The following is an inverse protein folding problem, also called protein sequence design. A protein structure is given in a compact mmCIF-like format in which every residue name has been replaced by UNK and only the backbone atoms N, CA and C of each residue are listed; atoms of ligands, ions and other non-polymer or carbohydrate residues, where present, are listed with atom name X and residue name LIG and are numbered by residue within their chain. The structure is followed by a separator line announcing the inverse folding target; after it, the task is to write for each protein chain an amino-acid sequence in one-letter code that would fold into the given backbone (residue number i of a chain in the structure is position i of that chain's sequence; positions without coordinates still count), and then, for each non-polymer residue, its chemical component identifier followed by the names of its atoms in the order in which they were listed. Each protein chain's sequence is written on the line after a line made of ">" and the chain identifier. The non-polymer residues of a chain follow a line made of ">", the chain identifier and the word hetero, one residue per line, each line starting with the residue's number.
data_IF_054733342463
#
_entry.id   IF_054733342463
#
_cell.length_a   1.000
_cell.length_b   1.000
_cell.length_c   1.000
_cell.angle_alpha   90.00
_cell.angle_beta   90.00
_cell.angle_gamma   90.00
#
_symmetry.space_group_name_H-M   'P 1'
#
loop_
_entity.id
_entity.type
_entity.pdbx_description
1 polymer ?
#
# COMPACT_ATOMS: atom_id res chain seq x y z
N UNK A 1 7.40 21.10 6.75
CA UNK A 1 9.36 21.08 5.92
C UNK A 1 9.01 20.16 5.11
N UNK A 2 9.86 19.74 4.05
CA UNK A 2 9.84 18.98 3.32
C UNK A 2 11.44 18.79 2.87
N UNK A 3 12.24 19.10 3.67
CA UNK A 3 13.63 18.66 2.98
C UNK A 3 14.37 17.43 3.68
N UNK A 4 15.32 17.54 3.46
CA UNK A 4 16.21 16.14 3.68
C UNK A 4 16.28 15.25 4.70
N UNK A 5 16.20 16.63 5.72
CA UNK A 5 16.70 15.79 7.20
C UNK A 5 15.16 15.28 7.74
N UNK A 6 13.79 16.13 7.22
CA UNK A 6 13.09 15.82 7.52
C UNK A 6 12.67 14.43 7.23
N UNK A 7 12.85 14.29 5.68
CA UNK A 7 12.38 13.08 4.74
C UNK A 7 13.20 11.57 5.76
N UNK A 8 14.14 11.98 5.64
CA UNK A 8 15.32 10.98 6.22
C UNK A 8 14.20 10.56 7.95
N UNK A 9 14.05 11.62 8.92
CA UNK A 9 13.43 10.87 10.04
C UNK A 9 11.88 10.33 10.01
N UNK A 10 11.14 10.85 8.73
CA UNK A 10 10.23 10.22 8.65
C UNK A 10 10.37 8.47 8.10
N UNK A 11 11.23 8.58 7.51
CA UNK A 11 11.80 7.19 6.87
C UNK A 11 11.87 5.87 7.75
N UNK A 12 12.96 6.46 8.74
CA UNK A 12 13.46 6.24 10.03
C UNK A 12 12.16 5.79 10.90
N UNK A 13 10.82 6.65 11.01
CA UNK A 13 9.82 6.27 11.71
C UNK A 13 8.88 5.13 11.25
N UNK A 14 8.55 4.94 9.65
CA UNK A 14 8.15 4.52 9.26
C UNK A 14 8.76 3.20 9.34
N UNK A 15 9.61 2.72 8.72
CA UNK A 15 10.68 1.60 9.25
C UNK A 15 10.33 1.10 10.68
N UNK A 16 10.46 1.58 11.71
CA UNK A 16 10.73 1.91 12.93
C UNK A 16 8.47 1.08 13.43
N UNK A 17 8.18 1.89 12.56
CA UNK A 17 6.26 1.13 12.37
C UNK A 17 5.97 0.08 11.58
N UNK A 18 6.59 -0.21 10.57
CA UNK A 18 6.61 -1.60 10.22
C UNK A 18 7.20 -2.81 10.91
N UNK A 19 8.33 -2.40 11.83
CA UNK A 19 8.64 -3.21 13.06
C UNK A 19 8.01 -4.30 13.57
N UNK A 20 8.15 -5.76 13.82
CA UNK A 20 7.45 -6.59 14.49
C UNK A 20 7.17 -6.12 15.77
N UNK A 21 7.26 -5.19 16.16
CA UNK A 21 7.28 -4.87 17.85
C UNK A 21 6.85 -3.84 17.93
N UNK A 22 6.52 -3.13 16.75
CA UNK A 22 5.25 -1.53 16.71
C UNK A 22 4.18 -2.62 16.20
N UNK A 23 4.33 -3.26 15.17
CA UNK A 23 2.98 -2.79 13.80
C UNK A 23 1.78 -2.41 13.84
N UNK A 24 2.09 -0.98 13.83
CA UNK A 24 1.21 0.23 13.94
C UNK A 24 2.07 0.84 11.97
N UNK A 25 1.70 -0.05 10.80
CA UNK A 25 1.91 0.70 9.69
C UNK A 25 1.27 1.70 9.38
N UNK A 26 2.06 2.68 8.77
CA UNK A 26 1.33 4.03 8.17
C UNK A 26 1.62 4.53 6.92
N UNK A 27 1.03 5.26 5.99
CA UNK A 27 1.79 6.34 5.10
C UNK A 27 1.56 8.05 5.32
N UNK A 28 2.58 7.93 4.06
CA UNK A 28 2.84 9.19 4.37
C UNK A 28 2.42 9.93 2.51
N UNK A 29 1.86 10.93 2.88
CA UNK A 29 1.60 11.72 2.06
C UNK A 29 2.50 13.31 1.59
N UNK A 30 2.96 13.75 0.84
CA UNK A 30 3.56 15.00 0.65
C UNK A 30 3.57 15.14 -0.66
N UNK A 31 3.97 16.69 -0.83
CA UNK A 31 3.84 17.81 -2.08
C UNK A 31 4.95 18.58 -1.65
N UNK A 32 5.71 18.81 -3.40
CA UNK A 32 7.01 19.50 -3.53
C UNK A 32 6.15 20.61 -4.27
N UNK A 33 6.86 21.67 -4.07
CA UNK A 33 6.80 22.62 -4.82
C UNK A 33 8.23 22.89 -5.73
N UNK A 34 8.11 23.25 -7.31
CA UNK A 34 9.13 23.19 -7.55
C UNK A 34 8.99 23.13 -8.98
N UNK A 35 10.24 22.77 -9.74
CA UNK A 35 10.68 22.23 -10.89
C UNK A 35 10.41 20.96 -11.35
N UNK A 36 9.96 20.06 -12.52
CA UNK A 36 10.20 19.13 -13.04
C UNK A 36 11.35 18.37 -12.59
N UNK A 37 12.24 19.15 -12.67
CA UNK A 37 13.57 18.24 -12.92
C UNK A 37 14.03 18.40 -11.25
N UNK A 38 14.01 19.23 -10.21
CA UNK A 38 14.18 19.20 -8.90
C UNK A 38 12.95 18.07 -8.10
N UNK A 39 11.62 18.23 -8.77
CA UNK A 39 11.11 16.83 -8.61
C UNK A 39 11.42 15.48 -8.47
N UNK A 40 11.98 15.26 -9.87
CA UNK A 40 12.62 13.59 -10.18
C UNK A 40 13.69 13.42 -9.22
N UNK A 41 14.73 15.00 -9.14
CA UNK A 41 15.82 14.03 -8.12
C UNK A 41 15.29 13.90 -6.63
N UNK A 42 14.51 15.13 -6.18
CA UNK A 42 14.00 14.37 -4.93
C UNK A 42 13.29 13.09 -4.84
N UNK A 43 12.67 12.77 -4.99
CA UNK A 43 12.04 11.68 -5.06
C UNK A 43 12.62 10.69 -5.35
N UNK A 44 13.67 10.39 -6.51
CA UNK A 44 14.93 9.48 -6.23
C UNK A 44 15.59 8.98 -4.74
N UNK A 45 15.36 9.77 -3.98
CA UNK A 45 16.41 9.90 -3.10
C UNK A 45 15.27 8.66 -1.80
N UNK A 46 13.86 9.09 -1.96
CA UNK A 46 12.85 8.49 -0.60
C UNK A 46 12.61 6.98 -1.23
N UNK A 47 12.70 6.71 -2.70
CA UNK A 47 12.26 5.38 -2.75
C UNK A 47 11.82 4.52 -1.57
N UNK A 48 10.65 5.03 -1.45
CA UNK A 48 9.87 3.71 -0.42
C UNK A 48 8.27 3.83 -0.83
N UNK A 49 7.46 2.86 -0.33
CA UNK A 49 6.47 2.47 -0.87
C UNK A 49 5.41 2.59 0.02
N UNK A 50 5.58 3.66 1.16
CA UNK A 50 4.70 3.73 2.07
C UNK A 50 4.75 5.51 1.85
N UNK A 51 5.31 6.06 1.01
CA UNK A 51 5.27 7.40 0.61
C UNK A 51 4.93 7.69 -0.79
N UNK A 52 3.88 8.49 -0.53
CA UNK A 52 2.86 8.77 -2.31
C UNK A 52 3.28 10.49 -1.60
N UNK A 53 3.99 10.88 -3.02
CA UNK A 53 4.15 12.44 -3.01
C UNK A 53 3.63 12.56 -4.75
N UNK A 54 2.93 14.18 -4.67
CA UNK A 54 2.28 14.82 -5.80
C UNK A 54 3.41 16.33 -5.93
N UNK A 55 3.27 16.77 -6.87
CA UNK A 55 3.84 18.15 -7.58
C UNK A 55 3.20 18.97 -7.02
N UNK A 56 3.78 19.98 -6.47
CA UNK A 56 2.43 21.67 -6.93
C UNK A 56 3.13 22.60 -7.99
N UNK A 57 2.29 22.03 -9.29
CA UNK A 57 2.77 22.56 -10.22
C UNK A 57 1.74 24.02 -10.22
N UNK A 58 1.97 25.29 -10.22
CA UNK A 58 1.28 26.60 -10.07
C UNK A 58 0.13 26.38 -9.31
N UNK A 59 0.16 25.25 -8.44
CA UNK A 59 -1.13 25.81 -7.76
C UNK A 59 -1.49 27.20 -6.88
N UNK A 60 -3.17 27.18 -6.86
CA UNK A 60 -2.72 28.57 -6.15
C UNK A 60 -2.49 28.15 -4.57
N UNK A 61 -3.01 27.01 -4.20
CA UNK A 61 -3.30 26.50 -2.87
C UNK A 61 -1.44 26.52 -2.30
N UNK A 62 -1.73 26.15 -1.06
CA UNK A 62 -0.28 25.93 -0.38
C UNK A 62 -0.09 24.39 -0.49
N UNK A 63 1.40 23.91 -0.49
CA UNK A 63 1.33 22.38 -0.61
C UNK A 63 0.88 21.71 0.42
N UNK A 64 0.70 21.96 1.58
CA UNK A 64 0.72 21.69 3.03
C UNK A 64 -1.16 21.62 2.84
N UNK A 65 -2.15 21.91 1.94
CA UNK A 65 -3.23 22.16 2.00
C UNK A 65 -4.09 20.89 0.67
N UNK A 66 -3.26 20.95 -0.23
CA UNK A 66 -3.15 19.70 -1.07
C UNK A 66 -2.84 18.38 -0.78
N UNK A 67 -1.57 18.70 0.17
CA UNK A 67 -1.12 17.01 0.60
C UNK A 67 -2.46 16.79 2.04
N UNK A 68 -2.83 17.67 2.64
CA UNK A 68 -3.57 17.73 3.80
C UNK A 68 -4.92 17.17 2.87
N UNK A 69 -5.74 17.49 1.90
CA UNK A 69 -6.80 16.92 1.07
C UNK A 69 -5.77 15.38 0.24
N UNK A 70 -5.23 14.97 -0.04
CA UNK A 70 -4.81 13.82 -0.53
C UNK A 70 -4.60 12.99 0.56
N UNK A 71 -4.33 13.78 1.38
CA UNK A 71 -4.17 12.51 2.93
C UNK A 71 -5.57 12.04 3.10
N UNK A 72 -6.18 13.25 3.24
CA UNK A 72 -7.49 12.81 4.12
C UNK A 72 -8.56 11.84 2.77
N UNK A 73 -8.65 12.24 1.78
CA UNK A 73 -9.43 11.49 0.36
C UNK A 73 -8.66 10.02 0.89
N UNK A 74 -7.72 9.83 0.30
CA UNK A 74 -6.95 8.56 0.41
C UNK A 74 -7.39 7.69 1.93
N UNK A 75 -6.77 8.30 2.94
CA UNK A 75 -7.35 7.75 4.48
C UNK A 75 -8.84 7.13 4.08
N UNK A 76 -10.38 7.97 3.67
CA UNK A 76 -11.11 7.60 3.96
C UNK A 76 -11.43 6.73 2.67
N UNK A 77 -10.95 6.74 1.91
CA UNK A 77 -11.08 5.71 0.61
C UNK A 77 -10.52 4.08 0.84
N UNK A 78 -9.43 4.38 1.33
CA UNK A 78 -8.80 2.98 1.49
C UNK A 78 -8.91 2.38 3.03
N UNK A 79 -9.72 3.31 3.58
CA UNK A 79 -10.52 2.29 4.95
C UNK A 79 -11.72 1.75 4.33
N UNK A 80 -12.91 2.26 3.33
CA UNK A 80 -13.79 1.52 3.00
C UNK A 80 -13.04 -0.06 2.18
N UNK A 81 -12.71 0.46 0.99
CA UNK A 81 -11.47 -0.85 0.18
C UNK A 81 -10.05 -0.52 -0.05
N UNK A 82 -9.20 -0.91 0.64
CA UNK A 82 -7.63 -0.58 0.07
C UNK A 82 -7.23 -1.50 -0.94
N UNK A 83 -7.52 -2.07 -1.57
CA UNK A 83 -7.43 -2.52 -2.79
C UNK A 83 -8.08 -1.69 -4.12
N UNK A 84 -9.26 -0.88 -3.40
CA UNK A 84 -9.63 0.05 -4.90
C UNK A 84 -9.22 1.42 -5.08
N UNK A 85 -8.64 1.96 -6.35
CA UNK A 85 -7.94 3.11 -6.93
C UNK A 85 -8.55 4.34 -6.35
N UNK A 86 -7.97 5.18 -5.94
CA UNK A 86 -8.71 6.69 -5.88
C UNK A 86 -8.42 7.58 -7.18
N UNK A 87 -8.23 7.18 -8.28
CA UNK A 87 -7.58 8.04 -9.24
C UNK A 87 -9.60 8.51 -9.52
N UNK A 88 -9.65 9.74 -10.03
CA UNK A 88 -11.01 10.39 -10.24
C UNK A 88 -11.61 10.90 -9.10
N UNK A 89 -10.83 10.81 -8.18
CA UNK A 89 -11.22 11.47 -6.90
C UNK A 89 -10.97 13.14 -6.89
N UNK A 90 -12.23 13.40 -5.97
CA UNK A 90 -11.86 15.02 -6.16
C UNK A 90 -10.94 15.38 -4.97
N UNK A 91 -9.84 16.75 -4.79
CA UNK A 91 -9.03 17.06 -3.67
C UNK A 91 -10.31 18.50 -3.11
N UNK A 92 -10.76 17.97 -2.41
CA UNK A 92 -11.72 18.40 -1.70
C UNK A 92 -11.00 20.18 -1.24
N UNK A 93 -10.90 20.99 -1.60
CA UNK A 93 -10.29 22.43 -1.21
C UNK A 93 -9.31 22.59 -1.55
N UNK A 94 -9.10 21.57 -2.95
CA UNK A 94 -7.33 22.18 -3.80
C UNK A 94 -8.02 22.81 -4.96
N UNK A 95 -8.07 24.06 -5.44
CA UNK A 95 -8.23 24.59 -6.19
C UNK A 95 -7.26 24.90 -7.53
N UNK A 96 -7.93 24.00 -8.60
CA UNK A 96 -6.91 24.06 -10.18
C UNK A 96 -5.85 24.82 -10.36
N UNK A 97 -4.83 24.28 -11.20
CA UNK A 97 -3.85 25.46 -11.33
C UNK A 97 -4.54 26.23 -12.76
N UNK A 98 -3.77 27.05 -12.45
CA UNK A 98 -4.18 27.94 -13.66
C UNK A 98 -3.74 27.38 -14.71
N UNK A 99 -2.83 26.51 -14.89
CA UNK A 99 -2.13 26.12 -16.30
C UNK A 99 -1.81 24.83 -15.80
N UNK A 100 -2.08 23.44 -16.40
CA UNK A 100 -1.82 22.09 -15.92
C UNK A 100 -0.44 21.08 -16.67
N UNK A 101 0.20 20.65 -16.22
CA UNK A 101 1.62 19.53 -17.04
C UNK A 101 0.36 18.82 -17.87
N UNK A 102 1.31 18.59 -18.95
CA UNK A 102 1.03 18.26 -20.41
C UNK A 102 1.27 16.47 -20.12
N UNK A 103 0.39 15.89 -20.71
CA UNK A 103 0.67 14.30 -20.44
C UNK A 103 1.87 13.91 -20.35
N UNK A 104 2.86 14.03 -21.31
CA UNK A 104 3.84 13.74 -21.26
C UNK A 104 4.82 13.68 -20.18
N UNK A 105 4.67 15.30 -19.52
CA UNK A 105 4.97 15.74 -17.91
C UNK A 105 4.30 15.12 -16.77
N UNK A 106 3.21 14.80 -17.20
CA UNK A 106 2.73 13.61 -16.08
C UNK A 106 3.17 11.90 -16.15
N UNK A 107 3.12 11.91 -17.25
CA UNK A 107 3.79 10.33 -17.24
C UNK A 107 5.43 10.18 -17.04
N UNK A 108 6.38 11.29 -17.50
CA UNK A 108 7.44 11.36 -16.49
C UNK A 108 7.43 11.13 -15.11
N UNK A 109 6.05 12.37 -14.60
CA UNK A 109 6.19 12.29 -13.16
C UNK A 109 5.65 10.70 -12.25
N UNK A 110 4.97 9.99 -12.93
CA UNK A 110 4.96 8.93 -12.54
C UNK A 110 5.67 7.84 -13.05
N UNK A 111 6.25 7.51 -13.65
CA UNK A 111 7.56 6.56 -14.25
C UNK A 111 8.52 6.97 -13.16
N UNK A 112 8.67 8.26 -12.04
CA UNK A 112 9.49 8.53 -11.41
C UNK A 112 8.43 8.18 -9.76
N UNK A 113 7.83 7.65 -9.92
CA UNK A 113 6.61 6.88 -8.92
C UNK A 113 6.11 8.61 -8.12
N UNK A 114 5.78 9.60 -8.68
CA UNK A 114 5.20 10.82 -8.01
C UNK A 114 3.44 10.94 -8.67
N UNK A 115 3.06 10.55 -7.68
CA UNK A 115 1.14 10.63 -7.85
C UNK A 115 1.14 12.26 -8.70
N UNK A 116 0.36 12.06 -9.65
CA UNK A 116 -0.65 12.98 -10.27
C UNK A 116 -2.03 13.40 -9.89
N UNK A 117 -2.02 14.61 -10.49
CA UNK A 117 -3.24 14.87 -10.75
C UNK A 117 -4.03 15.58 -12.14
N UNK A 118 -4.66 15.58 -12.15
CA UNK A 118 -5.60 16.52 -13.46
C UNK A 118 -6.51 17.63 -13.01
N UNK A 119 -7.28 18.50 -13.90
CA UNK A 119 -8.66 19.04 -13.21
C UNK A 119 -9.83 18.65 -14.57
N UNK A 120 -10.66 17.87 -13.65
CA UNK A 120 -11.63 16.82 -14.03
C UNK A 120 -12.80 17.90 -15.18
N UNK A 121 -13.66 17.24 -15.19
CA UNK A 121 -14.83 18.15 -16.34
C UNK A 121 -15.51 18.84 -15.47
N UNK A 122 -15.58 18.87 -14.31
CA UNK A 122 -16.24 20.04 -13.70
C UNK A 122 -15.74 21.35 -13.02
N UNK A 123 -13.90 21.43 -13.26
CA UNK A 123 -12.67 22.41 -13.17
C UNK A 123 -12.33 22.23 -11.93
N UNK A 124 -12.71 20.85 -10.91
CA UNK A 124 -11.81 20.59 -9.49
C UNK A 124 -10.81 19.65 -10.06
N UNK A 125 -10.13 20.10 -9.14
CA UNK A 125 -8.70 19.28 -8.66
C UNK A 125 -9.01 17.53 -8.46
N UNK A 126 -8.37 16.83 -8.95
CA UNK A 126 -8.78 14.89 -9.28
C UNK A 126 -7.26 14.86 -9.14
N UNK A 127 -7.50 13.72 -8.28
CA UNK A 127 -6.23 12.40 -8.76
C UNK A 127 -6.36 11.62 -9.69
N UNK A 128 -5.20 11.63 -10.67
CA UNK A 128 -4.88 10.74 -12.01
C UNK A 128 -4.74 9.75 -11.75
N UNK A 129 -3.14 9.48 -10.65
CA UNK A 129 -2.92 8.09 -10.42
C UNK A 129 -2.53 8.31 -9.23
N UNK A 130 -2.75 7.62 -7.98
CA UNK A 130 -1.72 7.19 -6.82
C UNK A 130 -1.06 6.49 -6.85
N UNK A 131 0.65 6.89 -6.77
CA UNK A 131 1.46 6.66 -7.02
C UNK A 131 2.56 6.73 -6.10
N UNK A 132 3.35 5.36 -5.62
CA UNK A 132 4.48 5.64 -4.50
C UNK A 132 5.93 6.06 -5.28
N UNK A 133 6.78 6.09 -3.98
CA UNK A 133 8.09 6.67 -4.58
C UNK A 133 9.06 5.33 -4.79
N UNK A 134 8.24 4.07 -4.67
CA UNK A 134 9.58 2.89 -4.38
C UNK A 134 9.50 2.58 -6.30
N UNK A 135 11.06 2.49 -6.44
CA UNK A 135 11.42 2.29 -8.00
C UNK A 135 12.31 0.96 -7.74
N UNK A 136 12.86 0.91 -6.62
CA UNK A 136 14.25 0.34 -6.57
C UNK A 136 13.93 -0.62 -5.90
N UNK A 137 14.05 -2.26 -5.72
CA UNK A 137 14.07 -3.00 -4.66
C UNK A 137 15.53 -3.16 -3.38
N UNK A 138 15.66 -3.73 -3.10
CA UNK A 138 16.73 -3.12 -1.84
C UNK A 138 18.38 -4.01 -2.84
N UNK A 139 18.40 -4.55 -3.92
CA UNK A 139 19.57 -4.84 -4.77
C UNK A 139 20.04 -3.84 -5.58
N UNK A 140 19.10 -3.11 -5.59
CA UNK A 140 18.88 -1.60 -6.90
C UNK A 140 18.02 -1.77 -7.90
N UNK A 141 18.00 -3.08 -8.21
CA UNK A 141 17.02 -3.17 -9.80
C UNK A 141 15.57 -2.21 -9.82
N UNK A 142 15.38 -1.87 -10.54
CA UNK A 142 14.14 -1.60 -10.81
C UNK A 142 12.75 -2.76 -10.36
N UNK A 143 11.91 -2.01 -9.58
CA UNK A 143 11.04 -3.10 -9.44
C UNK A 143 9.60 -2.33 -9.09
N UNK A 144 8.43 -2.63 -10.11
CA UNK A 144 7.26 -2.12 -9.88
C UNK A 144 6.45 -2.32 -8.76
N UNK A 145 6.17 -3.53 -8.00
CA UNK A 145 5.88 -4.50 -7.08
C UNK A 145 4.95 -3.41 -6.26
N UNK A 146 5.81 -2.34 -5.37
CA UNK A 146 4.84 -1.30 -4.79
C UNK A 146 4.69 -0.12 -5.42
N UNK A 147 4.04 -0.09 -6.98
CA UNK A 147 3.89 1.37 -7.65
C UNK A 147 2.49 1.75 -7.24
N UNK A 148 1.87 1.27 -6.89
CA UNK A 148 0.61 1.73 -6.53
C UNK A 148 0.41 1.64 -5.18
N UNK A 149 -0.24 2.98 -4.51
CA UNK A 149 -0.44 3.22 -3.29
C UNK A 149 -1.50 1.77 -3.02
N UNK A 150 -2.76 1.48 -3.38
CA UNK A 150 -3.34 0.86 -3.60
C UNK A 150 -2.69 -0.91 -2.73
N UNK A 151 -1.58 -1.33 -3.61
CA UNK A 151 -0.71 -2.24 -3.25
C UNK A 151 -0.45 -2.80 -1.65
N UNK A 152 0.30 -1.33 -1.33
CA UNK A 152 0.51 -0.89 -0.17
C UNK A 152 -0.35 -0.91 0.94
N UNK A 153 -1.29 -0.42 0.45
CA UNK A 153 -2.38 -0.47 1.60
C UNK A 153 -3.24 -1.41 1.39
N UNK A 154 -3.28 -2.25 0.51
CA UNK A 154 -3.63 -3.77 0.65
C UNK A 154 -2.85 -4.75 1.61
N UNK A 155 -1.87 -4.53 1.45
CA UNK A 155 -0.56 -5.40 1.89
C UNK A 155 -0.84 -5.28 3.51
N UNK A 156 -0.91 -3.74 3.85
CA UNK A 156 -0.93 -3.22 5.45
C UNK A 156 -2.20 -3.39 6.15
N UNK A 157 -3.58 -3.53 5.23
CA UNK A 157 -4.34 -4.37 5.86
C UNK A 157 -4.41 -5.94 5.80
N UNK A 158 -4.14 -6.79 5.18
CA UNK A 158 -3.79 -7.96 5.58
C UNK A 158 -3.14 -8.25 6.19
N UNK A 159 -1.71 -7.50 6.70
CA UNK A 159 -1.28 -7.67 8.00
C UNK A 159 -2.35 -7.39 9.82
N UNK A 160 -2.56 -6.12 9.55
CA UNK A 160 -3.74 -5.95 10.71
C UNK A 160 -4.49 -6.79 10.65
N UNK A 161 -5.57 -7.22 9.58
CA UNK A 161 -6.45 -8.00 9.78
C UNK A 161 -5.74 -9.50 10.11
N UNK A 162 -4.44 -10.04 10.11
CA UNK A 162 -4.06 -11.25 10.55
C UNK A 162 -3.31 -10.83 11.87
N UNK A 163 -3.13 -9.94 12.45
CA UNK A 163 -2.35 -9.46 13.45
C UNK A 163 -3.81 -9.98 14.87
N UNK A 164 -5.02 -8.99 14.36
CA UNK A 164 -6.28 -9.01 14.30
C UNK A 164 -6.89 -10.28 14.98
N UNK A 165 -6.61 -11.38 13.92
CA UNK A 165 -7.41 -12.51 14.49
C UNK A 165 -6.91 -13.44 15.15
N UNK A 166 -5.44 -13.67 15.13
CA UNK A 166 -4.42 -13.97 16.20
C UNK A 166 -4.70 -13.16 17.68
N UNK A 167 -4.68 -12.27 17.88
CA UNK A 167 -5.16 -11.70 18.91
C UNK A 167 -6.49 -12.16 19.73
N UNK A 168 -7.44 -12.07 18.72
CA UNK A 168 -9.29 -12.16 18.66
C UNK A 168 -9.05 -13.87 19.18
N UNK A 169 -8.10 -14.72 18.69
CA UNK A 169 -8.64 -15.83 18.21
C UNK A 169 -7.80 -16.90 19.42
N UNK A 170 -6.42 -16.48 19.63
CA UNK A 170 -5.58 -17.24 20.43
C UNK A 170 -4.91 -16.59 20.80
N UNK A 171 -5.59 -15.60 22.02
CA UNK A 171 -5.00 -14.90 23.24
C UNK A 171 -4.97 -16.10 24.55
N UNK A 172 -3.39 -16.23 24.77
CA UNK A 172 -3.52 -16.91 25.95
C UNK A 172 -3.21 -18.55 25.65
N UNK A 173 -2.68 -18.69 24.61
CA UNK A 173 -2.52 -20.36 24.26
C UNK A 173 -1.58 -20.70 24.46
N UNK A 174 -1.35 -21.89 24.55
CA UNK A 174 -0.10 -22.38 24.32
C UNK A 174 0.16 -22.93 23.35
N UNK A 175 1.63 -23.16 23.11
CA UNK A 175 2.47 -23.39 21.39
C UNK A 175 2.62 -24.61 22.13
N UNK A 176 2.53 -25.90 20.63
CA UNK A 176 3.06 -26.89 20.43
C UNK A 176 3.53 -27.12 18.82
N UNK A 177 4.23 -28.46 19.02
CA UNK A 177 4.24 -28.81 17.12
C UNK A 177 3.25 -29.50 17.33
N UNK A 178 2.94 -30.03 15.93
CA UNK A 178 2.05 -30.32 15.11
C UNK A 178 1.97 -31.87 15.32
N UNK A 179 3.13 -32.65 16.17
CA UNK A 179 2.94 -34.09 16.70
C UNK A 179 1.92 -34.16 17.79
N UNK A 180 1.79 -33.01 18.35
CA UNK A 180 1.20 -32.87 19.07
C UNK A 180 -0.60 -33.13 19.36
N UNK A 181 -1.05 -33.96 20.25
CA UNK A 181 -2.63 -33.94 19.91
C UNK A 181 -3.70 -33.46 20.64
N UNK A 182 -3.98 -32.36 20.24
CA UNK A 182 -4.64 -31.51 21.19
C UNK A 182 -6.36 -31.75 21.15
N UNK A 183 -6.27 -32.01 23.24
CA UNK A 183 -7.66 -32.69 23.63
C UNK A 183 -8.02 -32.18 23.35
N UNK A 184 -9.83 -32.14 23.47
CA UNK A 184 -10.84 -31.47 23.45
C UNK A 184 -10.80 -30.35 24.75
N UNK A 185 -10.87 -28.73 25.04
CA UNK A 185 -10.93 -27.99 25.74
C UNK A 185 -9.63 -27.67 25.82
N UNK A 186 -7.85 -27.74 25.43
CA UNK A 186 -7.10 -27.33 25.65
C UNK A 186 -6.75 -26.42 24.91
N UNK A 187 -6.46 -25.11 25.31
CA UNK A 187 -6.54 -23.96 24.57
C UNK A 187 -4.88 -24.19 24.36
N UNK A 188 -4.31 -24.89 22.88
CA UNK A 188 -3.11 -24.62 22.43
C UNK A 188 -3.30 -24.69 20.86
N UNK A 189 -2.18 -24.37 20.42
CA UNK A 189 -2.21 -24.17 18.74
C UNK A 189 -1.19 -24.71 18.26
N UNK A 190 -1.07 -25.15 17.57
CA UNK A 190 0.36 -26.06 16.16
C UNK A 190 0.25 -24.87 15.41
N UNK A 191 1.33 -24.85 14.26
CA UNK A 191 1.94 -24.44 13.10
C UNK A 191 0.53 -24.73 11.94
N UNK A 192 -0.18 -26.19 12.17
CA UNK A 192 -1.00 -26.17 11.25
C UNK A 192 -2.40 -25.76 11.53
N UNK A 193 -2.72 -25.63 12.81
CA UNK A 193 -3.92 -24.54 13.38
C UNK A 193 -3.65 -23.39 12.89
N UNK A 194 -2.24 -22.84 12.63
CA UNK A 194 -2.50 -21.08 12.10
C UNK A 194 -2.08 -21.06 10.78
N UNK A 195 -1.90 -22.16 9.61
CA UNK A 195 -1.87 -22.14 8.42
C UNK A 195 -3.36 -22.90 8.54
N UNK A 196 -4.21 -23.40 8.73
CA UNK A 196 -5.66 -23.17 8.81
C UNK A 196 -6.10 -22.22 8.89
N UNK A 197 -6.15 -21.22 10.04
CA UNK A 197 -6.31 -20.05 10.09
C UNK A 197 -6.56 -18.93 9.31
N UNK A 198 -5.15 -19.00 8.45
CA UNK A 198 -4.51 -17.73 7.92
C UNK A 198 -5.36 -18.49 6.48
N UNK A 199 -5.70 -19.65 6.12
CA UNK A 199 -6.12 -20.13 4.98
C UNK A 199 -7.51 -19.51 5.10
N UNK A 200 -8.40 -19.42 6.04
CA UNK A 200 -9.99 -19.06 6.60
C UNK A 200 -9.73 -17.47 6.15
N UNK A 201 -8.84 -16.82 6.63
CA UNK A 201 -8.33 -15.32 6.59
C UNK A 201 -8.62 -14.81 5.22
N UNK A 202 -7.69 -15.83 4.14
CA UNK A 202 -7.23 -15.30 3.46
C UNK A 202 -8.74 -15.21 2.32
N UNK A 203 -9.26 -16.56 2.42
CA UNK A 203 -10.76 -16.52 2.09
C UNK A 203 -11.86 -15.47 1.81
N UNK A 204 -11.80 -14.62 3.69
CA UNK A 204 -12.02 -13.61 4.04
C UNK A 204 -11.78 -12.28 3.08
N UNK A 205 -10.50 -12.48 3.03
CA UNK A 205 -9.85 -11.43 1.46
C UNK A 205 -10.01 -11.27 0.38
N UNK A 206 -10.29 -13.00 -0.03
CA UNK A 206 -10.85 -13.07 -1.49
C UNK A 206 -12.36 -12.79 -1.86
N UNK A 207 -13.09 -12.93 -0.57
CA UNK A 207 -14.63 -12.49 -0.67
C UNK A 207 -14.71 -11.04 -0.62
N UNK A 208 -13.89 -10.15 -0.18
CA UNK A 208 -13.80 -8.85 0.09
C UNK A 208 -13.05 -8.44 -1.32
N UNK A 209 -12.95 -9.27 -2.32
CA UNK A 209 -12.01 -8.47 -3.40
C UNK A 209 -10.69 -8.28 -3.40
N UNK A 210 -9.54 -8.31 -1.95
CA UNK A 210 -8.63 -8.27 -2.02
C UNK A 210 -7.39 -8.87 -2.51
N UNK A 211 -7.37 -9.92 -2.71
CA UNK A 211 -6.83 -10.96 -3.08
C UNK A 211 -7.25 -11.62 -4.20
N UNK A 212 -6.69 -12.53 -5.35
CA UNK A 212 -6.88 -13.45 -6.25
C UNK A 212 -5.22 -14.57 -6.21
N UNK A 213 -6.49 -15.74 -6.89
CA UNK A 213 -5.45 -17.12 -7.11
C UNK A 213 -5.42 -17.27 -5.60
N UNK A 214 -5.99 -17.98 -4.66
CA UNK A 214 -6.15 -18.59 -3.45
C UNK A 214 -5.42 -19.82 -3.35
N UNK A 215 -5.59 -20.50 -4.71
CA UNK A 215 -5.09 -21.73 -4.69
C UNK A 215 -3.63 -21.50 -5.01
N UNK A 216 -2.84 -21.24 -5.52
CA UNK A 216 -1.22 -20.67 -5.67
C UNK A 216 -0.71 -19.80 -3.63
N UNK A 217 -1.52 -19.00 -3.24
CA UNK A 217 -1.37 -18.61 -1.83
C UNK A 217 -1.11 -19.98 -1.08
N UNK A 218 -2.29 -20.70 -0.86
CA UNK A 218 -2.25 -22.30 0.06
C UNK A 218 -1.07 -22.67 -0.38
N UNK A 219 -0.41 -22.84 -1.12
CA UNK A 219 0.82 -23.23 -1.44
C UNK A 219 2.14 -22.96 -1.04
N UNK A 220 2.08 -21.27 -1.22
CA UNK A 220 2.84 -20.73 -0.78
C UNK A 220 3.48 -20.06 1.39
N UNK A 221 2.26 -21.06 1.33
CA UNK A 221 2.22 -20.85 3.05
C UNK A 221 3.55 -21.12 3.79
N UNK A 222 4.23 -20.41 4.48
CA UNK A 222 4.73 -21.48 5.19
C UNK A 222 4.90 -21.32 6.93
N UNK A 223 4.61 -21.95 7.62
CA UNK A 223 4.62 -21.77 9.15
C UNK A 223 5.29 -22.68 9.94
N UNK A 224 6.20 -22.10 11.00
CA UNK A 224 6.96 -23.28 11.55
C UNK A 224 7.58 -22.71 12.59
N UNK A 225 7.89 -23.31 13.76
CA UNK A 225 8.10 -23.33 15.20
C UNK A 225 9.53 -22.45 15.10
N UNK A 226 9.93 -21.72 15.91
CA UNK A 226 11.56 -21.17 15.99
C UNK A 226 12.29 -22.26 16.64
N UNK A 227 13.22 -22.04 15.82
CA UNK A 227 14.60 -22.96 16.60
C UNK A 227 15.71 -22.36 17.80
N UNK A 228 15.40 -21.26 18.15
CA UNK A 228 15.86 -20.62 18.78
C UNK A 228 15.03 -20.19 19.80
N UNK A 229 13.69 -19.87 19.69
CA UNK A 229 12.33 -19.76 20.54
C UNK A 229 11.61 -20.41 20.61
N UNK A 230 11.09 -21.49 21.50
CA UNK A 230 10.18 -22.49 21.97
C UNK A 230 9.06 -21.44 22.06
N UNK A 231 8.82 -20.39 22.14
CA UNK A 231 7.36 -19.10 22.53
C UNK A 231 6.98 -18.43 21.07
N UNK A 232 7.66 -19.34 20.05
CA UNK A 232 7.78 -18.12 18.57
C UNK A 232 7.28 -18.99 17.17
N UNK A 233 6.39 -18.39 16.51
CA UNK A 233 6.31 -19.17 15.49
C UNK A 233 6.20 -18.11 14.43
N UNK A 234 7.08 -18.84 13.66
CA UNK A 234 7.46 -17.38 11.80
C UNK A 234 6.82 -18.23 11.15
N UNK A 235 5.94 -17.38 10.60
CA UNK A 235 4.89 -17.69 9.31
C UNK A 235 5.27 -16.91 7.64
N UNK A 236 5.53 -17.23 6.39
CA UNK A 236 5.87 -16.35 5.40
C UNK A 236 4.56 -16.37 4.48
N UNK A 237 4.24 -15.46 4.40
CA UNK A 237 2.75 -15.17 3.65
C UNK A 237 2.93 -14.71 2.15
N UNK A 238 2.37 -15.06 1.12
CA UNK A 238 2.85 -14.76 0.15
C UNK A 238 1.43 -13.88 -0.75
N UNK A 239 0.28 -13.82 -0.58
CA UNK A 239 -0.65 -13.19 -0.97
C UNK A 239 -0.62 -12.54 -2.56
N UNK A 240 -1.16 -13.04 -3.36
CA UNK A 240 -1.41 -12.22 -4.65
C UNK A 240 -2.63 -11.22 -4.82
N UNK A 241 -2.53 -9.75 -4.36
CA UNK A 241 -3.06 -8.76 -4.44
C UNK A 241 -4.14 -8.28 -5.71
N UNK A 242 -4.98 -7.97 -5.62
CA UNK A 242 -6.36 -7.72 -6.65
C UNK A 242 -5.46 -6.74 -7.57
N UNK A 243 -5.44 -6.48 -9.02
CA UNK A 243 -5.07 -5.54 -9.74
C UNK A 243 -6.28 -4.35 -10.36
N UNK A 244 -5.72 -3.25 -10.10
CA UNK A 244 -6.65 -2.18 -10.71
C UNK A 244 -6.77 -2.00 -12.03
N UNK A 245 -8.02 -1.96 -12.62
CA UNK A 245 -8.00 -1.49 -13.89
C UNK A 245 -7.96 -0.21 -14.22
N UNK A 246 -6.86 -0.39 -15.01
CA UNK A 246 -6.40 1.20 -15.25
C UNK A 246 -6.78 1.78 -16.75
N UNK A 247 -6.56 0.66 -17.70
CA UNK A 247 -6.97 0.82 -19.43
C UNK A 247 -7.53 0.21 -19.83
N UNK A 248 -8.43 0.40 -20.57
CA UNK A 248 -8.98 -0.46 -21.19
C UNK A 248 -8.77 0.05 -22.95
N UNK A 249 -7.84 -0.71 -23.62
CA UNK A 249 -8.19 -0.63 -25.04
C UNK A 249 -8.81 -1.28 -26.19
N UNK A 250 -9.84 -0.70 -26.79
CA UNK A 250 -10.62 -1.00 -27.71
C UNK A 250 -10.60 -0.71 -29.08
N UNK A 251 -10.56 -1.74 -30.26
CA UNK A 251 -10.62 -1.00 -31.59
C UNK A 251 -11.58 -1.81 -32.34
N UNK A 252 -12.62 -0.84 -32.50
CA UNK A 252 -14.00 -0.52 -33.35
C UNK A 252 -13.48 -0.70 -35.16
N UNK A 253 -14.10 -2.10 -35.19
CA UNK A 253 -13.89 -1.93 -36.71
C UNK A 253 -15.53 -2.32 -37.37
N UNK A 254 -15.79 -1.38 -38.33
CA UNK A 254 -17.08 -1.43 -39.37
C UNK A 254 -16.65 -2.82 -40.54
N UNK A 255 -17.93 -3.45 -40.38
CA UNK A 255 -17.78 -4.65 -41.58
C UNK A 255 -18.35 -3.96 -42.45
N UNK A 256 -18.54 -3.35 -43.80
CA UNK A 256 -19.24 -3.05 -45.18
C UNK A 256 -19.76 -4.12 -45.83
#
# INVERSE_FOLDING_TARGET
>A
YVDAANIRLLKEEIARRFGAMVNNESSVYMVFKGTLNEMLTKVESINNQCFSVMMDYKSPNMPEERASAYAAVSAIEFQKDPARQIAGLELVGDLPAKEELRAEERNMLLEAGIATVIVNANGNTAIEREATTYRKNSAGATDNSYFDMTTTQTAIYMRYSWKERIQQKFQRYKLADDNYEVQPGQKVVTPKVLTGEIIALAEDWLAAGLVEDISSFKNTILTMLDDNDTERLNQLLQPNPMNNLRIVAGKLQFIS
#
